data_IF_469898886863
#
_entry.id   IF_469898886863
#
_cell.length_a   1.000
_cell.length_b   1.000
_cell.length_c   1.000
_cell.angle_alpha   90.00
_cell.angle_beta   90.00
_cell.angle_gamma   90.00
#
_symmetry.space_group_name_H-M   'P 1'
#
loop_
_entity.id
_entity.type
_entity.pdbx_description
1 polymer ?
#
# COMPACT_ATOMS: atom_id res chain seq x y z
N UNK A 1 6.42 -5.59 -6.01
CA UNK A 1 6.95 -3.70 -5.32
C UNK A 1 8.09 -3.37 -5.52
N UNK A 2 8.33 -2.32 -5.52
CA UNK A 2 9.80 -2.23 -5.30
C UNK A 2 10.15 -1.22 -3.64
N UNK A 3 10.50 -2.06 -2.51
CA UNK A 3 10.72 -1.64 -1.41
C UNK A 3 11.45 -0.36 -1.17
N UNK A 4 12.87 0.11 -2.25
CA UNK A 4 13.30 0.84 -1.98
C UNK A 4 12.92 2.21 -2.01
N UNK A 5 11.71 2.63 -3.16
CA UNK A 5 11.10 3.46 -2.94
C UNK A 5 9.84 3.67 -2.35
N UNK A 6 9.42 3.00 -0.97
CA UNK A 6 8.50 2.88 0.14
C UNK A 6 9.33 3.95 1.51
N UNK A 7 9.67 4.57 2.31
CA UNK A 7 9.71 5.01 3.12
C UNK A 7 9.96 4.03 4.19
N UNK A 8 10.98 3.71 5.14
CA UNK A 8 11.39 2.47 5.66
C UNK A 8 10.10 2.65 7.08
N UNK A 9 9.52 3.60 7.54
CA UNK A 9 8.16 3.53 8.16
C UNK A 9 6.91 2.98 7.74
N UNK A 10 7.06 2.81 6.49
CA UNK A 10 5.58 2.33 5.74
C UNK A 10 5.99 0.91 5.18
N UNK A 11 7.44 0.28 5.21
CA UNK A 11 7.93 -1.19 4.61
C UNK A 11 7.51 -2.05 5.14
N UNK A 12 6.77 -2.38 6.81
CA UNK A 12 6.11 -3.05 7.46
C UNK A 12 4.61 -3.40 7.32
N UNK A 13 4.07 -2.06 6.91
CA UNK A 13 2.54 -2.11 6.03
C UNK A 13 2.44 -3.21 4.49
N UNK A 14 3.92 -2.53 3.37
CA UNK A 14 3.96 -2.96 2.27
C UNK A 14 4.03 -4.35 2.16
N UNK A 15 4.85 -4.66 3.40
CA UNK A 15 5.14 -6.50 3.81
C UNK A 15 3.68 -7.04 3.71
N UNK A 16 2.59 -6.38 4.92
CA UNK A 16 1.34 -6.73 5.22
C UNK A 16 0.41 -6.67 3.98
N UNK A 17 0.85 -6.29 2.78
CA UNK A 17 0.09 -5.83 1.99
C UNK A 17 0.38 -6.85 0.74
N UNK A 18 1.62 -6.82 0.94
CA UNK A 18 2.08 -8.18 0.16
C UNK A 18 1.65 -9.98 0.38
N UNK A 19 1.62 -9.72 1.54
CA UNK A 19 1.47 -11.15 2.43
C UNK A 19 -0.54 -11.13 1.96
N UNK A 20 -0.94 -10.19 1.85
CA UNK A 20 -2.31 -10.39 1.51
C UNK A 20 -3.24 -9.92 3.05
N UNK A 21 -2.30 -10.04 4.19
CA UNK A 21 -2.88 -9.75 5.51
C UNK A 21 -3.82 -7.94 5.59
N UNK A 22 -4.54 -8.13 6.70
CA UNK A 22 -5.34 -7.09 6.94
C UNK A 22 -4.32 -6.37 8.00
N UNK A 23 -4.49 -4.92 7.76
CA UNK A 23 -3.50 -3.49 8.30
C UNK A 23 -4.19 -3.51 9.67
N UNK A 24 -3.49 -3.26 10.68
CA UNK A 24 -4.29 -2.62 11.99
C UNK A 24 -4.44 -1.35 11.79
N UNK A 25 -5.78 -1.16 13.22
CA UNK A 25 -6.03 1.14 12.70
C UNK A 25 -4.17 1.41 13.36
N UNK A 26 -3.23 1.63 13.99
CA UNK A 26 -2.01 1.71 13.73
C UNK A 26 -1.56 1.77 12.11
N UNK A 27 -1.75 0.76 11.70
CA UNK A 27 -0.90 1.13 10.31
C UNK A 27 -1.77 2.05 9.34
N UNK A 28 -2.84 1.85 9.59
CA UNK A 28 -3.69 2.84 9.10
C UNK A 28 -3.27 4.30 9.37
N UNK A 29 -3.19 4.66 10.59
CA UNK A 29 -2.62 6.01 11.11
C UNK A 29 -1.55 6.28 10.51
N UNK A 30 -0.88 5.34 10.51
CA UNK A 30 0.56 5.30 9.40
C UNK A 30 0.78 5.54 8.29
N UNK A 31 -0.40 5.43 7.54
CA UNK A 31 -0.50 5.45 6.83
C UNK A 31 -1.14 7.35 6.10
N UNK A 32 -2.17 7.38 6.97
CA UNK A 32 -2.62 8.52 6.70
C UNK A 32 -1.75 9.62 7.02
N UNK A 33 -0.79 9.60 7.79
CA UNK A 33 0.41 10.96 8.13
C UNK A 33 0.92 11.01 7.35
N UNK A 34 1.58 10.00 6.04
CA UNK A 34 2.52 9.93 5.26
C UNK A 34 2.45 11.04 3.96
N UNK A 35 3.12 11.81 3.85
CA UNK A 35 2.91 12.78 2.82
C UNK A 35 3.30 11.86 1.39
N UNK A 36 4.29 10.87 1.76
CA UNK A 36 4.76 10.10 0.28
C UNK A 36 3.88 9.83 -0.14
N UNK A 37 2.66 10.42 -1.76
CA UNK A 37 1.68 9.88 -2.31
C UNK A 37 2.78 8.82 -3.09
N UNK A 38 3.90 8.56 -3.96
CA UNK A 38 4.20 8.13 -4.77
C UNK A 38 4.26 6.47 -3.89
N UNK A 39 4.73 6.01 -2.65
CA UNK A 39 4.78 5.33 -1.73
C UNK A 39 2.93 4.57 -1.56
N UNK A 40 2.54 5.65 -1.06
CA UNK A 40 1.20 5.09 -1.31
C UNK A 40 -0.23 4.67 -2.08
N UNK A 41 0.53 5.26 -3.44
CA UNK A 41 -0.21 4.84 -4.93
C UNK A 41 0.18 3.68 -5.06
N UNK A 42 2.08 3.32 -4.61
CA UNK A 42 2.01 1.95 -5.37
C UNK A 42 1.11 0.85 -4.56
N UNK A 43 1.64 1.25 -3.14
CA UNK A 43 0.81 0.44 -1.78
C UNK A 43 -0.62 -0.13 -2.55
N UNK A 44 -1.26 0.88 -2.72
CA UNK A 44 -2.44 1.41 -3.44
C UNK A 44 -3.27 0.61 -4.37
N UNK A 45 -2.62 0.62 -5.84
CA UNK A 45 -2.18 0.45 -7.10
C UNK A 45 -2.05 -1.42 -7.19
N UNK A 46 -1.14 -1.76 -6.15
CA UNK A 46 -0.89 -3.48 -6.07
C UNK A 46 -2.33 -3.88 -5.60
N UNK A 47 -2.94 -3.38 -4.49
CA UNK A 47 -3.86 -4.30 -4.67
C UNK A 47 -5.14 -3.65 -5.10
N UNK A 48 -4.95 -2.78 -5.71
CA UNK A 48 -6.07 -2.73 -6.90
C UNK A 48 -5.91 -3.96 -8.24
N UNK A 49 -4.34 -3.91 -8.75
CA UNK A 49 -4.30 -5.10 -9.51
C UNK A 49 -4.92 -6.00 -9.45
N UNK A 50 -4.36 -6.18 -8.37
CA UNK A 50 -4.72 -7.61 -7.42
C UNK A 50 -6.15 -7.89 -7.63
N UNK A 51 -6.89 -7.22 -7.41
CA UNK A 51 -8.39 -7.50 -6.74
C UNK A 51 -9.28 -7.18 -8.08
N UNK A 52 -8.90 -6.24 -9.32
CA UNK A 52 -9.40 -5.66 -10.36
C UNK A 52 -9.04 -5.86 -11.97
N UNK A 53 -7.75 -6.51 -11.72
CA UNK A 53 -6.66 -6.14 -12.80
C UNK A 53 -6.54 -5.37 -13.65
N UNK A 54 -6.63 -4.88 -14.97
CA UNK A 54 -6.76 -3.36 -15.62
C UNK A 54 -7.93 -2.88 -15.80
N UNK A 55 -9.30 -3.33 -15.34
CA UNK A 55 -10.56 -3.06 -15.30
C UNK A 55 -11.19 -1.82 -14.31
N UNK A 56 -11.81 -0.86 -14.94
CA UNK A 56 -12.41 0.28 -14.26
C UNK A 56 -13.84 -0.16 -14.61
N UNK A 57 -14.71 0.23 -13.45
CA UNK A 57 -16.57 -0.33 -13.89
C UNK A 57 -16.77 1.13 -12.89
N UNK A 58 -18.12 1.40 -13.76
CA UNK A 58 -18.58 2.51 -13.36
C UNK A 58 -20.00 2.38 -12.52
#
# INVERSE_FOLDING_TARGET
>A
MNHRLIPDVLRPIAEKIQSQERISDADAMALYQSSDLNALGMMANFVRERKNGNYASY
#
